data_IF_088908992457
#
_entry.id   IF_088908992457
#
_cell.length_a   1.000
_cell.length_b   1.000
_cell.length_c   1.000
_cell.angle_alpha   90.00
_cell.angle_beta   90.00
_cell.angle_gamma   90.00
#
_symmetry.space_group_name_H-M   'P 1'
#
loop_
_entity.id
_entity.type
_entity.pdbx_description
1 polymer ?
#
# COMPACT_ATOMS: atom_id res chain seq x y z
N UNK A 1 2.49 14.13 12.21
CA UNK A 1 2.38 13.26 11.52
C UNK A 1 0.84 13.16 11.95
N UNK A 2 0.13 12.37 11.39
CA UNK A 2 -1.75 12.33 11.78
C UNK A 2 -1.85 10.70 11.75
N UNK A 3 -1.78 10.10 13.09
CA UNK A 3 -2.41 8.95 13.10
C UNK A 3 -3.77 8.26 12.47
N UNK A 4 -4.91 9.35 12.59
CA UNK A 4 -6.11 9.15 11.94
C UNK A 4 -6.03 9.35 10.60
N UNK A 5 -5.55 9.86 9.94
CA UNK A 5 -5.08 9.52 8.23
C UNK A 5 -4.70 7.82 8.39
N UNK A 6 -3.93 7.37 8.55
CA UNK A 6 -3.62 5.36 8.75
C UNK A 6 -4.97 5.04 9.14
N UNK A 7 -5.82 4.83 10.10
CA UNK A 7 -6.59 4.53 10.26
C UNK A 7 -7.68 4.33 9.28
N UNK A 8 -7.77 5.63 8.77
CA UNK A 8 -8.92 5.41 7.80
C UNK A 8 -8.82 5.01 6.11
N UNK A 9 -7.14 4.93 6.07
CA UNK A 9 -6.86 4.30 4.72
C UNK A 9 -7.30 2.70 5.09
N UNK A 10 -7.24 1.87 6.02
CA UNK A 10 -7.95 0.42 6.48
C UNK A 10 -8.71 0.41 5.48
N UNK A 11 -9.75 1.44 5.61
CA UNK A 11 -11.31 0.54 5.02
C UNK A 11 -10.75 0.47 3.92
N UNK A 12 -9.99 0.85 2.98
CA UNK A 12 -9.45 0.73 1.59
C UNK A 12 -9.34 -1.30 2.17
N UNK A 13 -8.53 -1.65 2.97
CA UNK A 13 -8.83 -3.32 2.95
C UNK A 13 -9.72 -4.14 3.93
N UNK A 14 -10.30 -3.44 4.12
CA UNK A 14 -11.87 -3.85 4.59
C UNK A 14 -12.72 -3.91 3.52
N UNK A 15 -12.58 -2.97 2.84
CA UNK A 15 -13.69 -2.84 1.54
C UNK A 15 -13.55 -4.13 0.71
N UNK A 16 -11.97 -4.30 0.35
CA UNK A 16 -11.14 -5.28 -0.56
C UNK A 16 -12.35 -6.96 -0.17
N UNK A 17 -11.74 -7.04 1.51
CA UNK A 17 -11.92 -8.31 2.30
C UNK A 17 -13.47 -8.52 1.95
N UNK A 18 -14.40 -7.43 2.36
CA UNK A 18 -16.12 -7.52 2.13
C UNK A 18 -15.95 -8.38 0.48
N UNK A 19 -15.81 -7.10 -0.53
CA UNK A 19 -15.70 -7.47 -2.28
C UNK A 19 -15.59 -8.76 -2.61
N UNK A 20 -14.68 -9.54 -1.77
CA UNK A 20 -14.20 -10.51 -2.29
C UNK A 20 -14.15 -12.13 -0.92
N UNK A 21 -15.38 -11.36 -0.12
CA UNK A 21 -15.71 -12.42 0.65
C UNK A 21 -14.84 -12.98 1.48
N UNK A 22 -14.01 -12.05 1.91
CA UNK A 22 -12.60 -12.73 2.49
C UNK A 22 -11.51 -13.65 2.20
N UNK A 23 -11.98 -13.80 0.65
CA UNK A 23 -10.83 -14.39 -0.01
C UNK A 23 -10.16 -13.63 -1.06
N UNK A 24 -9.27 -12.47 0.13
CA UNK A 24 -8.37 -11.21 -1.09
C UNK A 24 -7.23 -11.98 -2.48
N UNK A 25 -7.67 -10.72 -2.97
CA UNK A 25 -6.46 -11.22 -4.06
C UNK A 25 -5.28 -11.31 -3.89
N UNK A 26 -4.46 -12.10 -5.02
CA UNK A 26 -3.28 -12.58 -4.88
C UNK A 26 -2.05 -11.29 -5.03
N UNK A 27 -2.47 -9.95 -5.74
CA UNK A 27 -1.76 -9.49 -5.59
C UNK A 27 -2.58 -7.58 -5.46
N UNK A 28 -1.96 -6.86 -5.38
CA UNK A 28 -2.74 -5.26 -5.31
C UNK A 28 -2.30 -4.32 -5.56
N UNK A 29 -2.14 -3.79 -7.03
CA UNK A 29 -1.30 -3.01 -7.73
C UNK A 29 -1.85 -1.60 -7.24
N UNK A 30 -1.03 -0.99 -6.60
CA UNK A 30 -1.29 0.61 -5.82
C UNK A 30 -0.52 1.93 -6.35
N UNK A 31 -1.19 2.74 -6.72
CA UNK A 31 -0.10 4.35 -7.52
C UNK A 31 0.24 4.48 -6.04
N UNK A 32 0.91 4.87 -6.08
CA UNK A 32 2.07 6.00 -4.69
C UNK A 32 2.24 6.94 -4.58
N UNK A 33 1.88 7.83 -4.29
CA UNK A 33 2.71 9.50 -4.03
C UNK A 33 3.15 8.69 -2.17
N UNK A 34 2.00 9.18 -1.45
CA UNK A 34 2.83 9.20 0.10
C UNK A 34 2.47 7.64 0.86
N UNK A 35 2.24 6.54 0.17
CA UNK A 35 2.03 5.49 0.39
C UNK A 35 1.01 4.97 1.91
N UNK A 36 0.52 5.84 2.32
CA UNK A 36 -0.32 5.64 3.42
C UNK A 36 -1.23 4.61 3.14
N UNK A 37 -1.93 4.15 1.54
CA UNK A 37 -2.73 3.34 1.69
C UNK A 37 -2.44 2.09 1.71
N UNK A 38 -1.38 1.90 1.07
CA UNK A 38 -0.80 0.25 1.18
C UNK A 38 -0.85 0.32 2.94
N UNK A 39 0.06 1.01 3.72
CA UNK A 39 0.80 0.94 5.04
C UNK A 39 -1.35 0.65 5.57
N UNK A 40 -2.04 1.24 5.81
CA UNK A 40 -3.43 1.18 5.88
C UNK A 40 -4.02 -0.45 5.68
N UNK A 41 -3.78 -0.79 4.06
CA UNK A 41 -4.49 -1.97 3.39
C UNK A 41 -3.43 -3.21 4.36
N UNK A 42 -2.46 -2.81 4.48
CA UNK A 42 -1.42 -3.73 4.97
C UNK A 42 -2.21 -4.22 6.66
N UNK A 43 -2.18 -2.85 7.68
CA UNK A 43 -2.60 -3.33 8.50
C UNK A 43 -3.80 -3.79 8.43
N UNK A 44 -4.95 -3.52 7.68
CA UNK A 44 -6.29 -4.05 6.85
C UNK A 44 -6.52 -5.07 7.62
N UNK A 45 -5.23 -6.11 6.67
CA UNK A 45 -5.08 -7.34 6.32
C UNK A 45 -4.93 -8.35 7.42
N UNK A 46 -3.56 -7.54 8.29
CA UNK A 46 -3.28 -8.11 9.50
C UNK A 46 -4.72 -8.34 10.54
N UNK A 47 -5.90 -7.20 10.36
CA UNK A 47 -6.00 -7.31 11.80
C UNK A 47 -7.66 -8.37 11.41
N UNK A 48 -7.40 -8.34 9.89
CA UNK A 48 -9.07 -9.08 9.35
C UNK A 48 -8.42 -10.81 9.49
N UNK A 49 -7.05 -11.24 9.14
CA UNK A 49 -6.58 -12.10 9.94
C UNK A 49 -6.51 -12.76 11.23
N UNK A 50 -5.85 -11.60 11.96
CA UNK A 50 -6.47 -12.03 13.39
C UNK A 50 -7.92 -11.62 14.00
N UNK A 51 -8.83 -11.60 13.25
CA UNK A 51 -10.01 -11.33 13.48
C UNK A 51 -10.94 -12.66 13.18
N UNK A 52 -9.85 -13.84 12.70
CA UNK A 52 -10.20 -14.95 11.41
C UNK A 52 -11.22 -14.91 10.34
N UNK A 53 -11.27 -13.60 9.88
CA UNK A 53 -12.29 -12.91 8.52
C UNK A 53 -11.39 -13.58 6.99
N UNK A 54 -10.08 -12.95 7.15
CA UNK A 54 -9.44 -13.70 6.37
C UNK A 54 -8.39 -15.00 6.51
N UNK A 55 -7.81 -15.84 6.09
CA UNK A 55 -7.30 -17.12 6.14
C UNK A 55 -6.22 -16.37 6.44
N UNK A 56 -5.18 -16.91 7.59
CA UNK A 56 -3.89 -16.54 7.65
C UNK A 56 -2.70 -17.39 6.34
N UNK A 57 -1.98 -16.04 6.06
CA UNK A 57 -1.06 -16.02 4.92
C UNK A 57 -1.71 -15.76 3.76
N UNK A 58 -3.15 -15.65 3.78
CA UNK A 58 -4.09 -15.41 2.52
C UNK A 58 -3.65 -13.44 2.02
N UNK A 59 -2.50 -13.49 2.48
CA UNK A 59 -2.25 -11.78 2.59
C UNK A 59 -1.64 -11.01 0.96
N UNK A 60 -2.31 -10.17 0.14
CA UNK A 60 -2.30 -9.76 -1.12
C UNK A 60 -0.79 -9.67 -0.93
N UNK A 61 -0.14 -9.74 -2.44
CA UNK A 61 1.79 -9.07 -2.58
C UNK A 61 1.36 -7.41 -2.86
N UNK A 62 1.82 -6.70 -2.15
CA UNK A 62 1.51 -5.41 -2.54
C UNK A 62 2.39 -4.56 -3.34
N UNK A 63 2.40 -4.25 -4.42
CA UNK A 63 2.90 -3.55 -5.65
C UNK A 63 2.55 -1.78 -5.47
N UNK A 64 4.09 -1.58 -5.82
CA UNK A 64 3.78 0.04 -5.58
C UNK A 64 4.25 0.36 -6.83
N UNK A 65 3.54 1.53 -7.58
CA UNK A 65 3.60 1.95 -8.52
C UNK A 65 4.07 3.41 -8.49
N UNK A 66 5.02 3.78 -8.89
CA UNK A 66 5.52 5.59 -8.77
C UNK A 66 5.60 6.22 -10.85
N UNK A 67 5.30 7.26 -10.61
CA UNK A 67 5.28 7.81 -11.50
C UNK A 67 7.08 8.55 -11.94
N UNK A 68 7.66 7.86 -12.91
CA UNK A 68 9.48 7.67 -13.48
C UNK A 68 9.75 9.10 -12.62
N UNK A 69 9.05 10.76 -12.94
CA UNK A 69 9.41 11.80 -12.24
C UNK A 69 9.24 11.68 -11.06
N UNK A 70 8.76 11.39 -9.99
CA UNK A 70 9.14 10.99 -8.89
C UNK A 70 8.88 9.81 -8.69
N UNK A 71 9.87 8.57 -8.35
CA UNK A 71 9.64 7.37 -8.16
C UNK A 71 10.65 6.89 -6.64
N UNK A 72 10.25 7.86 -5.81
CA UNK A 72 11.74 7.29 -4.82
C UNK A 72 11.82 6.01 -4.24
N UNK A 73 9.95 5.97 -3.53
CA UNK A 73 10.31 3.95 -3.10
C UNK A 73 10.79 3.04 -4.18
N UNK A 74 10.66 3.11 -5.65
CA UNK A 74 10.99 2.11 -6.45
C UNK A 74 12.48 2.18 -6.40
N UNK A 75 13.49 3.47 -6.52
CA UNK A 75 14.47 3.38 -6.44
C UNK A 75 14.93 3.24 -5.13
N UNK A 76 14.38 3.20 -3.80
CA UNK A 76 14.87 3.01 -2.37
C UNK A 76 14.86 1.09 -2.38
N UNK A 77 13.85 0.65 -3.22
CA UNK A 77 13.78 -0.64 -3.09
C UNK A 77 14.84 -1.35 -4.21
N UNK A 78 14.77 -0.89 -5.29
CA UNK A 78 15.73 -1.39 -6.54
C UNK A 78 17.32 -1.25 -6.02
N UNK A 79 17.27 -0.65 -5.48
CA UNK A 79 19.00 -0.01 -4.92
C UNK A 79 19.78 -0.76 -3.22
N UNK A 80 18.05 -1.37 -2.80
CA UNK A 80 18.37 -2.57 -1.38
C UNK A 80 18.12 -1.01 -0.81
N UNK A 81 18.14 -0.10 -0.42
CA UNK A 81 18.22 0.92 0.69
C UNK A 81 16.47 0.62 1.27
N UNK A 82 16.84 0.77 3.28
CA UNK A 82 15.88 0.99 4.00
C UNK A 82 15.11 2.29 4.22
N UNK A 83 15.41 3.26 3.61
CA UNK A 83 14.74 4.55 3.93
C UNK A 83 15.32 5.02 1.84
N UNK A 84 13.89 5.36 1.71
CA UNK A 84 14.11 6.51 0.41
C UNK A 84 14.37 8.06 0.86
N UNK A 85 15.46 8.44 -0.20
CA UNK A 85 15.65 9.52 -0.35
C UNK A 85 14.39 10.74 -0.69
N UNK A 86 14.72 12.05 -0.38
CA UNK A 86 13.82 12.70 -0.96
C UNK A 86 14.20 13.14 -2.10
N UNK A 87 12.76 13.37 -3.04
CA UNK A 87 12.85 13.47 -4.80
C UNK A 87 12.93 15.56 -4.34
N UNK A 88 14.43 15.48 -5.44
CA UNK A 88 14.26 16.83 -5.28
C UNK A 88 13.89 17.64 -6.53
N UNK A 89 13.50 16.81 -7.57
CA UNK A 89 12.98 17.67 -8.83
C UNK A 89 11.90 17.00 -9.00
N UNK A 90 10.78 16.79 -8.53
CA UNK A 90 9.80 16.07 -8.93
C UNK A 90 8.98 16.57 -10.59
N UNK A 91 9.04 15.77 -11.63
CA UNK A 91 8.05 16.28 -12.78
C UNK A 91 7.29 15.62 -13.04
N UNK A 92 5.42 16.38 -13.37
CA UNK A 92 4.47 15.79 -13.81
C UNK A 92 4.21 16.09 -15.24
N UNK A 93 4.14 14.96 -15.55
CA UNK A 93 3.06 14.70 -16.99
C UNK A 93 1.53 14.81 -16.44
N UNK A 94 1.09 15.61 -17.76
CA UNK A 94 -0.36 15.83 -17.44
C UNK A 94 -0.66 16.54 -19.13
N UNK A 95 -2.06 15.53 -20.14
CA UNK A 95 -1.73 15.19 -21.01
C UNK A 95 -3.02 16.00 -21.60
#
# INVERSE_FOLDING_TARGET
REPYRLEGKKTLGYELAEQFDGDLPDVVVYPTGGGTGLIGMWKAFEELETLGWVRPGNRPRMVVVQADGCAPMVRAYEGGARRAERWSDPITYAS
#
